data_IF_780616423262
#
_entry.id   IF_780616423262
#
_cell.length_a   1.000
_cell.length_b   1.000
_cell.length_c   1.000
_cell.angle_alpha   90.00
_cell.angle_beta   90.00
_cell.angle_gamma   90.00
#
_symmetry.space_group_name_H-M   'P 1'
#
loop_
_entity.id
_entity.type
_entity.pdbx_description
1 polymer ?
#
# COMPACT_ATOMS: atom_id res chain seq x y z
N UNK A 1 40.08 53.84 -30.49
CA UNK A 1 39.39 53.12 -31.52
C UNK A 1 37.88 52.97 -32.04
N UNK A 2 37.84 52.34 -33.13
CA UNK A 2 36.44 52.32 -33.86
C UNK A 2 35.58 51.93 -32.37
N UNK A 3 34.02 52.77 -32.92
CA UNK A 3 32.54 51.92 -31.80
C UNK A 3 32.36 50.98 -32.51
N UNK A 4 32.77 50.30 -33.93
CA UNK A 4 32.54 49.46 -34.64
C UNK A 4 32.97 48.16 -34.03
N UNK A 5 34.61 48.17 -33.66
CA UNK A 5 35.48 47.17 -32.83
C UNK A 5 35.16 46.59 -31.35
N UNK A 6 34.84 48.18 -31.10
CA UNK A 6 34.19 47.80 -29.54
C UNK A 6 32.82 47.27 -29.23
N UNK A 7 31.89 47.57 -30.20
CA UNK A 7 30.62 46.65 -30.24
C UNK A 7 31.21 44.75 -30.73
N UNK A 8 31.80 44.99 -32.32
CA UNK A 8 32.35 43.52 -32.11
C UNK A 8 32.65 42.38 -30.95
N UNK A 9 33.59 43.33 -30.14
CA UNK A 9 34.60 42.79 -29.01
C UNK A 9 33.43 42.71 -27.94
N UNK A 10 32.81 43.37 -27.43
CA UNK A 10 31.85 43.36 -26.79
C UNK A 10 30.57 41.76 -27.09
N UNK A 11 30.43 42.06 -28.10
CA UNK A 11 29.34 40.73 -29.18
C UNK A 11 30.02 39.48 -28.83
N UNK A 12 31.82 39.27 -28.90
CA UNK A 12 32.30 38.46 -28.85
C UNK A 12 32.62 37.95 -27.69
N UNK A 13 32.66 38.58 -26.50
CA UNK A 13 32.46 38.52 -25.34
C UNK A 13 31.45 38.19 -24.05
N UNK A 14 30.10 38.56 -25.31
CA UNK A 14 29.03 38.23 -24.57
C UNK A 14 28.91 36.48 -25.36
N UNK A 15 29.33 36.01 -26.29
CA UNK A 15 28.45 35.21 -26.89
C UNK A 15 29.26 33.62 -26.10
N UNK A 16 30.91 33.85 -25.84
CA UNK A 16 31.95 33.35 -24.70
C UNK A 16 31.34 33.08 -23.60
N UNK A 17 30.41 34.13 -23.16
CA UNK A 17 30.09 34.13 -21.58
C UNK A 17 28.56 33.33 -21.40
N UNK A 18 27.93 33.73 -22.71
CA UNK A 18 26.84 32.70 -22.70
C UNK A 18 27.43 31.08 -22.97
N UNK A 19 27.96 30.98 -23.83
CA UNK A 19 28.71 29.13 -24.21
C UNK A 19 29.21 28.75 -22.63
N UNK A 20 29.73 29.73 -21.99
CA UNK A 20 30.32 29.38 -20.56
C UNK A 20 29.27 29.22 -19.95
N UNK A 21 28.60 29.92 -19.34
CA UNK A 21 27.12 29.29 -18.58
C UNK A 21 26.12 27.98 -18.93
N UNK A 22 25.94 27.80 -20.30
CA UNK A 22 25.43 26.86 -20.67
C UNK A 22 26.33 25.82 -20.58
N UNK A 23 27.39 25.50 -20.55
CA UNK A 23 28.15 24.16 -19.78
C UNK A 23 28.55 24.14 -18.15
N UNK A 24 28.52 25.46 -17.70
CA UNK A 24 29.27 26.04 -16.36
C UNK A 24 27.96 26.62 -15.43
N UNK A 25 28.15 26.22 -13.89
CA UNK A 25 27.13 26.58 -12.84
C UNK A 25 28.57 27.31 -11.58
N UNK A 26 28.05 28.69 -11.78
CA UNK A 26 29.12 29.57 -10.61
C UNK A 26 28.50 29.83 -9.35
N UNK A 27 29.04 29.20 -8.45
CA UNK A 27 28.48 28.92 -7.08
C UNK A 27 28.49 29.73 -6.74
N UNK A 28 28.24 30.32 -5.22
CA UNK A 28 28.59 31.04 -4.16
C UNK A 28 30.16 32.21 -4.22
N UNK A 29 31.07 31.08 -4.26
CA UNK A 29 32.16 31.56 -4.06
C UNK A 29 32.82 31.71 -5.62
N UNK A 30 32.04 31.79 -6.52
CA UNK A 30 32.32 32.68 -7.84
C UNK A 30 32.89 31.64 -8.45
N UNK A 31 33.30 30.23 -8.37
CA UNK A 31 34.02 28.86 -8.25
C UNK A 31 33.14 28.41 -9.87
N UNK A 32 33.63 28.12 -10.92
CA UNK A 32 33.04 27.58 -12.41
C UNK A 32 32.95 26.13 -11.88
N UNK A 33 31.78 25.42 -12.07
CA UNK A 33 31.35 23.82 -11.93
C UNK A 33 31.17 23.63 -13.41
N UNK A 34 31.95 22.45 -14.21
CA UNK A 34 30.71 21.79 -15.10
C UNK A 34 29.47 21.30 -14.87
N UNK A 35 28.70 21.65 -15.45
CA UNK A 35 27.27 20.88 -15.41
C UNK A 35 26.77 19.50 -15.54
N UNK A 36 28.01 18.57 -16.41
CA UNK A 36 27.40 17.34 -16.24
C UNK A 36 28.07 16.72 -15.38
N UNK A 37 29.53 17.37 -14.48
CA UNK A 37 29.78 16.96 -12.89
C UNK A 37 28.92 17.05 -12.34
N UNK A 38 28.19 18.24 -12.10
CA UNK A 38 27.26 18.36 -11.02
C UNK A 38 26.36 17.02 -10.97
N UNK A 39 25.69 17.08 -12.34
CA UNK A 39 24.38 16.31 -12.82
C UNK A 39 24.57 14.72 -12.29
N UNK A 40 26.07 14.38 -12.39
CA UNK A 40 26.46 13.12 -12.30
C UNK A 40 26.44 13.05 -10.93
N UNK A 41 27.24 13.80 -10.03
CA UNK A 41 26.78 14.26 -8.56
C UNK A 41 25.72 13.72 -7.72
N UNK A 42 24.36 14.54 -8.53
CA UNK A 42 23.04 14.58 -8.02
C UNK A 42 22.55 13.25 -8.67
N UNK A 43 23.44 12.46 -9.89
CA UNK A 43 22.27 11.32 -10.18
C UNK A 43 23.04 10.35 -8.98
N UNK A 44 24.49 10.43 -8.46
CA UNK A 44 24.97 9.27 -7.39
C UNK A 44 24.34 9.40 -6.35
N UNK A 45 24.01 10.73 -5.88
CA UNK A 45 23.50 10.96 -4.56
C UNK A 45 21.79 10.44 -4.83
N UNK A 46 21.44 10.43 -5.71
CA UNK A 46 19.92 9.97 -5.73
C UNK A 46 20.26 8.37 -5.55
N UNK A 47 20.77 7.85 -6.61
CA UNK A 47 21.09 6.72 -6.17
C UNK A 47 21.65 5.91 -4.69
N UNK A 48 22.46 6.86 -3.96
CA UNK A 48 23.00 5.93 -2.92
C UNK A 48 21.43 6.46 -2.02
N UNK A 49 20.88 7.35 -2.05
CA UNK A 49 19.87 7.90 -1.03
C UNK A 49 18.78 6.16 -1.64
N UNK A 50 18.22 5.76 -2.81
CA UNK A 50 17.62 5.10 -3.38
C UNK A 50 17.90 3.78 -2.65
N UNK A 51 19.79 3.35 -2.87
CA UNK A 51 20.29 2.06 -1.91
C UNK A 51 19.74 2.50 -0.53
N UNK A 52 19.99 3.09 -0.04
CA UNK A 52 19.61 3.33 1.43
C UNK A 52 18.33 2.85 1.75
N UNK A 53 17.28 3.34 0.43
CA UNK A 53 16.02 3.16 1.23
C UNK A 53 15.40 1.91 0.93
N UNK A 54 15.79 1.54 -0.25
CA UNK A 54 15.72 -0.02 -0.64
C UNK A 54 16.24 -0.84 0.69
N UNK A 55 17.47 -0.87 1.25
CA UNK A 55 17.96 -1.77 2.17
C UNK A 55 17.41 -1.10 4.01
N UNK A 56 17.56 0.12 3.87
CA UNK A 56 16.67 0.31 5.13
C UNK A 56 15.90 0.93 5.61
N UNK A 57 15.45 1.16 4.29
CA UNK A 57 13.73 1.80 4.27
C UNK A 57 12.57 1.42 5.02
N UNK A 58 11.87 1.81 5.18
CA UNK A 58 10.58 1.23 6.31
C UNK A 58 10.34 0.05 5.60
N UNK A 59 10.36 -1.10 5.91
CA UNK A 59 10.26 -2.64 5.14
C UNK A 59 9.19 -2.85 5.99
N UNK A 60 7.57 -3.87 5.18
CA UNK A 60 6.67 -4.21 5.57
C UNK A 60 6.88 -5.08 6.33
N UNK A 61 6.76 -5.10 7.26
CA UNK A 61 7.04 -6.13 8.47
C UNK A 61 6.55 -7.76 8.34
N UNK A 62 7.23 -8.81 8.59
CA UNK A 62 6.97 -10.03 8.17
C UNK A 62 6.14 -10.58 8.34
N UNK A 63 4.97 -11.53 8.05
CA UNK A 63 4.10 -12.39 8.13
C UNK A 63 4.78 -13.18 9.62
N UNK A 64 5.92 -13.52 10.04
CA UNK A 64 6.25 -14.18 11.02
C UNK A 64 6.71 -13.04 12.35
N UNK A 65 6.80 -11.83 11.92
CA UNK A 65 7.15 -10.59 12.72
C UNK A 65 5.57 -9.89 13.56
N UNK A 66 5.11 -10.32 12.27
CA UNK A 66 3.74 -9.71 12.63
C UNK A 66 2.87 -11.00 13.72
N UNK A 67 2.95 -12.50 13.38
CA UNK A 67 2.37 -13.46 14.48
C UNK A 67 3.66 -12.91 15.58
N UNK A 68 4.24 -13.26 15.59
CA UNK A 68 5.29 -12.75 16.55
C UNK A 68 4.94 -11.62 17.65
N UNK A 69 4.95 -10.03 17.25
CA UNK A 69 4.43 -9.30 17.51
C UNK A 69 2.48 -9.22 18.48
N UNK A 70 1.59 -10.22 17.44
CA UNK A 70 0.51 -10.70 17.73
C UNK A 70 0.45 -11.08 19.07
N UNK A 71 1.45 -12.46 19.37
CA UNK A 71 1.81 -13.48 20.52
C UNK A 71 2.70 -12.65 21.75
N UNK A 72 2.83 -11.35 21.30
CA UNK A 72 3.48 -10.91 22.09
C UNK A 72 2.36 -9.95 23.15
N UNK A 73 1.28 -9.33 22.18
CA UNK A 73 0.93 -8.19 22.56
C UNK A 73 -0.08 -8.75 23.49
N UNK A 74 -0.40 -10.08 23.35
CA UNK A 74 -1.61 -10.67 23.97
C UNK A 74 -1.21 -11.68 25.05
N UNK A 75 0.29 -11.60 24.98
CA UNK A 75 1.03 -13.02 25.83
C UNK A 75 0.55 -13.16 27.28
N UNK A 76 -0.11 -11.87 27.83
CA UNK A 76 -0.66 -11.88 29.39
C UNK A 76 -2.41 -12.68 29.78
N UNK A 77 -3.30 -11.99 28.25
CA UNK A 77 -4.32 -12.88 28.30
C UNK A 77 -3.70 -14.84 27.93
N UNK A 78 -2.95 -14.61 26.88
CA UNK A 78 -3.06 -15.93 26.92
C UNK A 78 -2.28 -17.14 27.56
N UNK A 79 -1.49 -16.60 28.95
CA UNK A 79 -0.91 -16.80 29.21
C UNK A 79 -1.67 -17.12 30.70
N UNK A 80 -2.69 -16.49 30.91
CA UNK A 80 -4.29 -16.83 31.49
C UNK A 80 -5.14 -17.95 30.77
N UNK A 81 -5.04 -17.92 29.61
CA UNK A 81 -5.90 -18.71 29.36
C UNK A 81 -5.37 -20.26 29.00
N UNK A 82 -4.18 -20.38 29.12
CA UNK A 82 -3.31 -21.59 29.28
C UNK A 82 -3.59 -21.82 30.91
N UNK A 83 -3.14 -21.33 32.07
CA UNK A 83 -3.64 -21.61 33.20
C UNK A 83 -4.73 -21.72 33.11
N UNK A 84 -5.82 -21.24 33.19
CA UNK A 84 -6.76 -22.12 33.34
C UNK A 84 -7.74 -23.50 32.32
N UNK A 85 -7.02 -23.89 31.52
CA UNK A 85 -7.04 -25.18 30.99
C UNK A 85 -6.69 -25.76 31.65
N UNK A 86 -4.80 -26.03 32.46
CA UNK A 86 -4.75 -26.75 33.59
C UNK A 86 -5.54 -27.26 34.38
N UNK A 87 -6.13 -26.72 35.07
CA UNK A 87 -6.93 -26.80 36.65
C UNK A 87 -7.62 -27.67 36.47
N UNK A 88 -8.72 -27.35 35.34
CA UNK A 88 -9.92 -28.52 35.91
C UNK A 88 -9.68 -29.75 34.56
N UNK A 89 -9.65 -30.94 34.72
CA UNK A 89 -9.74 -31.83 33.66
C UNK A 89 -11.02 -31.94 33.27
N UNK A 90 -12.34 -31.10 33.99
CA UNK A 90 -13.72 -31.27 34.16
C UNK A 90 -13.79 -29.95 33.36
N UNK A 91 -14.20 -30.08 31.84
CA UNK A 91 -14.82 -28.81 30.80
C UNK A 91 -16.23 -27.73 31.55
N UNK A 92 -15.66 -27.18 32.58
CA UNK A 92 -16.77 -25.86 32.80
C UNK A 92 -15.69 -24.58 31.91
N UNK A 93 -16.59 -24.31 30.91
CA UNK A 93 -16.19 -23.00 30.11
C UNK A 93 -16.59 -22.19 31.30
N UNK A 94 -16.47 -21.84 32.45
CA UNK A 94 -16.51 -20.62 33.12
C UNK A 94 -15.47 -20.02 33.75
N UNK A 95 -14.26 -20.49 34.25
CA UNK A 95 -13.08 -20.74 34.89
C UNK A 95 -12.08 -19.68 33.35
N UNK A 96 -12.21 -20.12 32.27
CA UNK A 96 -11.54 -19.68 31.49
C UNK A 96 -11.72 -18.91 31.13
N UNK A 97 -12.73 -18.05 31.11
CA UNK A 97 -13.54 -16.79 30.76
C UNK A 97 -12.62 -15.21 31.92
N UNK A 98 -12.28 -15.60 32.66
CA UNK A 98 -11.70 -14.57 33.61
C UNK A 98 -11.07 -12.87 32.99
N UNK A 99 -10.22 -13.12 31.81
CA UNK A 99 -9.94 -12.14 31.17
C UNK A 99 -10.45 -11.44 30.48
N UNK A 100 -11.25 -12.23 29.36
CA UNK A 100 -12.00 -11.73 28.65
C UNK A 100 -13.58 -11.16 29.37
N UNK A 101 -14.22 -11.47 30.69
CA UNK A 101 -14.81 -11.39 31.31
C UNK A 101 -15.00 -10.23 32.75
N UNK A 102 -13.66 -9.58 32.88
CA UNK A 102 -13.35 -8.43 33.38
C UNK A 102 -13.19 -7.21 32.35
N UNK A 103 -13.90 -7.46 31.42
CA UNK A 103 -13.76 -6.06 30.36
C UNK A 103 -15.22 -5.71 30.49
N UNK A 104 -15.80 -4.30 30.14
CA UNK A 104 -16.75 -4.22 29.93
C UNK A 104 -17.45 -4.76 28.71
N UNK A 105 -18.96 -4.16 28.25
CA UNK A 105 -18.98 -4.82 26.80
C UNK A 105 -18.67 -4.12 25.72
N UNK A 106 -18.64 -2.69 25.98
CA UNK A 106 -17.71 -2.14 24.94
C UNK A 106 -16.30 -2.56 24.84
N UNK A 107 -15.40 -2.75 26.09
CA UNK A 107 -14.12 -2.71 25.83
C UNK A 107 -13.98 -4.56 25.07
N UNK A 108 -15.16 -5.51 25.65
CA UNK A 108 -14.71 -6.52 24.80
C UNK A 108 -15.34 -6.49 23.12
N UNK A 109 -16.04 -5.62 22.55
CA UNK A 109 -16.21 -5.13 21.45
C UNK A 109 -14.90 -4.29 20.65
N UNK A 110 -14.31 -3.59 21.34
CA UNK A 110 -13.57 -2.73 20.56
C UNK A 110 -12.45 -4.19 20.72
N UNK A 111 -11.86 -4.47 21.60
CA UNK A 111 -10.95 -5.83 21.73
C UNK A 111 -11.19 -7.02 20.52
N UNK A 112 -12.35 -7.17 20.50
CA UNK A 112 -12.62 -8.14 19.49
C UNK A 112 -12.94 -7.66 18.18
N UNK A 113 -12.80 -6.38 17.51
CA UNK A 113 -12.55 -5.99 16.10
C UNK A 113 -10.98 -5.58 16.23
N UNK A 114 -9.96 -5.11 17.35
CA UNK A 114 -8.91 -5.11 16.74
C UNK A 114 -7.79 -6.41 16.85
N UNK A 115 -9.08 -7.02 17.52
CA UNK A 115 -7.76 -8.56 17.40
C UNK A 115 -8.56 -8.97 15.78
N UNK A 116 -9.65 -9.35 15.48
CA UNK A 116 -9.82 -9.61 13.77
C UNK A 116 -9.22 -8.62 12.88
N UNK A 117 -8.95 -7.44 13.13
CA UNK A 117 -8.51 -6.39 12.47
C UNK A 117 -6.47 -7.01 12.11
N UNK A 118 -5.69 -6.96 13.63
CA UNK A 118 -4.76 -8.05 13.71
C UNK A 118 -4.62 -9.36 12.86
N UNK A 119 -5.24 -9.96 13.27
CA UNK A 119 -5.22 -11.20 12.46
C UNK A 119 -5.47 -11.32 11.03
N UNK A 120 -6.71 -10.44 10.21
CA UNK A 120 -6.99 -10.35 8.86
C UNK A 120 -5.35 -9.44 8.48
N UNK A 121 -4.43 -8.43 9.13
CA UNK A 121 -3.26 -7.84 8.91
C UNK A 121 -2.22 -8.87 8.30
N UNK A 122 -1.88 -9.90 9.57
CA UNK A 122 -1.43 -11.10 9.25
C UNK A 122 -1.40 -11.94 7.99
N UNK A 123 -2.74 -12.58 8.34
CA UNK A 123 -3.19 -13.11 6.86
C UNK A 123 -3.08 -12.27 5.13
N UNK A 124 -3.23 -11.20 5.52
CA UNK A 124 -3.20 -10.21 4.06
C UNK A 124 -1.63 -10.67 4.09
N UNK A 125 -0.53 -9.85 4.82
CA UNK A 125 0.89 -10.00 4.60
C UNK A 125 1.50 -11.58 4.61
N UNK A 126 0.89 -12.37 5.01
CA UNK A 126 1.30 -13.90 4.98
C UNK A 126 0.94 -14.47 3.37
N UNK A 127 -0.32 -13.79 2.75
CA UNK A 127 -0.85 -14.61 1.30
C UNK A 127 0.08 -13.36 0.42
N UNK A 128 0.84 -12.23 0.37
CA UNK A 128 1.22 -11.41 0.12
C UNK A 128 3.21 -12.02 0.04
N UNK A 129 3.38 -12.73 1.25
CA UNK A 129 5.19 -13.55 0.59
C UNK A 129 4.99 -14.23 0.27
N UNK A 130 3.89 -15.59 0.49
CA UNK A 130 4.21 -16.89 -0.01
C UNK A 130 3.08 -16.70 -1.31
N UNK A 131 2.52 -15.78 -1.93
CA UNK A 131 1.87 -15.99 -2.62
C UNK A 131 0.21 -17.25 -2.10
N UNK A 132 -0.20 -18.12 -1.53
CA UNK A 132 -0.71 -18.90 -0.77
C UNK A 132 -1.43 -18.79 0.14
N UNK A 133 -2.99 -18.94 0.23
CA UNK A 133 -3.68 -18.98 1.37
C UNK A 133 -3.68 -19.34 2.17
N UNK A 134 -3.65 -18.88 3.54
CA UNK A 134 -3.10 -19.11 5.03
C UNK A 134 -4.16 -20.85 4.93
N UNK A 135 -3.33 -21.95 5.44
CA UNK A 135 -3.97 -23.11 5.72
C UNK A 135 -3.90 -23.24 7.24
N UNK A 136 -4.55 -24.45 7.30
CA UNK A 136 -4.68 -24.31 9.00
C UNK A 136 -3.70 -24.51 9.79
N UNK A 137 -2.50 -25.35 9.12
CA UNK A 137 -1.44 -25.81 10.09
C UNK A 137 -0.50 -24.41 10.01
N UNK A 138 -1.04 -23.48 8.99
CA UNK A 138 0.35 -21.50 9.30
C UNK A 138 -1.12 -21.37 10.18
N UNK A 139 -2.11 -21.28 10.61
CA UNK A 139 -2.78 -20.93 12.09
C UNK A 139 -2.51 -21.47 13.25
N UNK A 140 -1.91 -22.39 13.11
CA UNK A 140 -1.27 -23.53 14.48
C UNK A 140 -0.17 -22.14 15.03
N UNK A 141 0.33 -21.36 14.56
CA UNK A 141 1.22 -20.80 15.32
C UNK A 141 0.67 -19.26 15.97
N UNK A 142 -0.66 -19.14 16.03
CA UNK A 142 -1.62 -17.96 16.03
C UNK A 142 -2.63 -19.01 16.84
N UNK A 143 -2.65 -19.96 17.26
CA UNK A 143 -3.84 -20.92 17.74
C UNK A 143 -4.54 -19.99 18.92
N UNK A 144 -3.41 -19.77 19.95
CA UNK A 144 -4.18 -18.98 21.02
C UNK A 144 -4.62 -17.88 21.26
N UNK A 145 -3.72 -17.01 19.92
CA UNK A 145 -4.56 -15.88 19.72
C UNK A 145 -6.39 -15.99 19.33
N UNK A 146 -6.60 -16.96 17.94
CA UNK A 146 -7.73 -17.31 17.38
C UNK A 146 -8.65 -17.73 18.69
N UNK A 147 -8.27 -18.88 19.66
CA UNK A 147 -9.13 -19.01 20.85
C UNK A 147 -9.33 -17.97 21.62
N UNK A 148 -9.17 -16.76 21.91
CA UNK A 148 -9.02 -15.58 22.73
C UNK A 148 -10.27 -14.94 22.26
N UNK A 149 -9.62 -14.87 20.58
CA UNK A 149 -10.85 -13.79 19.74
C UNK A 149 -12.30 -14.80 19.59
N UNK A 150 -12.18 -16.36 19.60
CA UNK A 150 -13.35 -17.28 19.64
C UNK A 150 -14.26 -16.19 21.56
N UNK A 151 -13.14 -17.14 22.48
CA UNK A 151 -13.76 -16.81 23.36
C UNK A 151 -14.47 -15.04 23.81
N UNK A 152 -14.01 -13.64 23.21
CA UNK A 152 -14.61 -12.54 23.05
C UNK A 152 -15.51 -12.66 22.85
N UNK A 153 -15.23 -13.46 21.34
CA UNK A 153 -16.80 -13.43 20.24
C UNK A 153 -18.01 -14.35 20.70
N UNK A 154 -17.88 -15.28 21.75
CA UNK A 154 -18.82 -16.06 22.12
C UNK A 154 -19.32 -15.28 23.60
N UNK A 155 -18.35 -14.34 24.30
CA UNK A 155 -18.98 -13.68 25.28
C UNK A 155 -20.19 -12.32 24.88
N UNK A 156 -19.73 -12.08 23.59
CA UNK A 156 -20.55 -10.94 22.84
C UNK A 156 -21.72 -11.53 22.89
N UNK A 157 -21.61 -12.65 21.82
CA UNK A 157 -23.02 -13.73 21.77
C UNK A 157 -24.15 -13.76 23.01
N UNK A 158 -23.60 -14.16 23.68
CA UNK A 158 -24.03 -14.46 25.17
C UNK A 158 -24.92 -13.32 25.72
N UNK A 159 -24.81 -12.33 25.56
CA UNK A 159 -25.27 -11.16 26.25
C UNK A 159 -26.15 -10.35 25.13
N UNK A 160 -25.84 -10.79 23.68
CA UNK A 160 -26.95 -10.20 23.04
C UNK A 160 -28.00 -10.87 22.67
N UNK A 161 -28.31 -12.49 23.24
CA UNK A 161 -29.56 -13.28 23.66
C UNK A 161 -30.22 -12.70 24.71
N UNK A 162 -31.37 -12.10 24.87
CA UNK A 162 -32.46 -11.74 25.50
C UNK A 162 -33.02 -13.06 26.02
N UNK A 163 -32.52 -13.31 27.40
CA UNK A 163 -32.63 -14.27 28.16
C UNK A 163 -34.31 -14.50 28.81
N UNK A 164 -35.14 -14.81 27.74
CA UNK A 164 -36.54 -15.11 27.83
C UNK A 164 -36.94 -15.85 28.54
N UNK A 165 -37.05 -15.56 29.94
CA UNK A 165 -38.14 -16.39 30.68
C UNK A 165 -37.37 -17.33 31.72
N UNK A 166 -37.11 -16.65 33.10
CA UNK A 166 -37.93 -17.75 34.25
C UNK A 166 -37.08 -18.28 35.01
N UNK A 167 -37.13 -17.61 36.71
CA UNK A 167 -37.47 -18.83 37.42
C UNK A 167 -36.66 -19.20 38.53
N UNK A 168 -36.59 -18.46 39.61
CA UNK A 168 -35.65 -19.08 40.87
C UNK A 168 -36.02 -20.67 41.23
N UNK A 169 -35.04 -21.35 42.08
CA UNK A 169 -35.57 -22.47 42.49
C UNK A 169 -36.22 -23.81 42.12
N UNK A 170 -35.66 -25.06 41.05
CA UNK A 170 -35.44 -26.18 42.53
C UNK A 170 -35.00 -27.43 42.03
N UNK A 171 -34.34 -27.90 43.09
CA UNK A 171 -33.66 -28.87 42.92
C UNK A 171 -34.60 -30.39 42.36
N UNK A 172 -34.68 -31.11 41.24
CA UNK A 172 -34.69 -32.45 41.55
C UNK A 172 -34.03 -33.59 40.43
N UNK A 173 -33.52 -34.32 40.51
CA UNK A 173 -33.64 -35.73 39.84
C UNK A 173 -34.27 -35.72 39.72
N UNK A 174 -34.45 -36.25 38.11
CA UNK A 174 -35.20 -37.92 37.65
C UNK A 174 -34.65 -37.74 36.52
N UNK A 175 -34.44 -39.14 36.10
CA UNK A 175 -34.58 -39.99 34.90
C UNK A 175 -35.17 -40.29 34.04
N UNK A 176 -35.21 -40.30 32.42
CA UNK A 176 -35.86 -40.72 32.03
C UNK A 176 -35.61 -40.72 30.23
N UNK A 177 -34.90 -42.21 30.22
CA UNK A 177 -34.69 -43.26 28.73
C UNK A 177 -35.99 -42.57 28.03
N UNK A 178 -36.32 -42.65 26.74
CA UNK A 178 -37.17 -42.88 25.82
C UNK A 178 -36.45 -42.67 24.06
N UNK A 179 -35.48 -43.51 23.48
CA UNK A 179 -36.56 -44.01 21.97
C UNK A 179 -36.39 -43.11 20.98
N UNK A 180 -35.34 -43.11 20.07
CA UNK A 180 -35.14 -43.65 18.78
C UNK A 180 -36.16 -42.75 17.84
N UNK A 181 -35.73 -42.31 16.57
CA UNK A 181 -36.30 -42.12 15.44
C UNK A 181 -34.83 -42.32 14.45
N UNK A 182 -34.40 -43.20 13.42
CA UNK A 182 -33.93 -43.14 12.39
C UNK A 182 -34.28 -42.31 11.15
N UNK A 183 -33.05 -41.79 10.00
CA UNK A 183 -34.35 -42.52 9.06
C UNK A 183 -32.93 -43.38 8.11
N UNK A 184 -32.75 -44.92 7.55
CA UNK A 184 -32.29 -45.04 6.35
C UNK A 184 -32.69 -44.22 5.26
N UNK A 185 -32.02 -44.45 4.30
CA UNK A 185 -30.75 -45.19 3.45
C UNK A 185 -31.23 -45.39 2.33
N UNK A 186 -30.37 -45.10 1.22
CA UNK A 186 -30.29 -45.77 -0.05
C UNK A 186 -28.95 -44.68 -0.63
N UNK A 187 -27.33 -45.51 -1.02
CA UNK A 187 -27.53 -46.93 -1.57
C UNK A 187 -27.70 -47.07 -3.41
N UNK A 188 -26.61 -46.96 -4.07
CA UNK A 188 -26.40 -47.23 -5.18
C UNK A 188 -24.83 -46.99 -5.71
N UNK A 189 -23.75 -47.90 -5.50
CA UNK A 189 -22.90 -48.99 -6.04
C UNK A 189 -23.00 -48.64 -7.19
N UNK A 190 -21.83 -49.06 -7.87
CA UNK A 190 -20.99 -50.07 -8.37
C UNK A 190 -19.58 -48.95 -9.54
N UNK A 191 -18.39 -49.83 -8.84
CA UNK A 191 -17.72 -50.67 -9.48
C UNK A 191 -16.94 -50.37 -10.78
N UNK A 192 -15.56 -50.15 -11.81
CA UNK A 192 -14.54 -51.05 -11.28
C UNK A 192 -13.22 -50.34 -11.83
N UNK A 193 -12.09 -50.61 -11.75
CA UNK A 193 -11.03 -51.04 -12.23
C UNK A 193 -10.37 -50.13 -13.20
N UNK A 194 -8.79 -50.16 -13.68
CA UNK A 194 -7.73 -51.47 -13.29
C UNK A 194 -6.23 -50.27 -13.34
N UNK A 195 -5.90 -50.97 -13.13
CA UNK A 195 -4.19 -51.26 -13.65
C UNK A 195 -3.71 -49.81 -13.73
N UNK A 196 -1.79 -49.83 -13.72
CA UNK A 196 -0.76 -50.42 -13.37
C UNK A 196 0.71 -49.70 -13.63
N UNK A 197 1.73 -49.66 -13.42
CA UNK A 197 3.05 -49.17 -13.38
C UNK A 197 3.42 -48.36 -12.42
N UNK A 198 4.81 -48.62 -11.39
CA UNK A 198 6.16 -49.18 -12.03
C UNK A 198 6.62 -48.22 -12.51
N UNK A 199 7.51 -47.74 -12.53
CA UNK A 199 9.02 -48.00 -12.45
C UNK A 199 9.76 -47.29 -11.59
N UNK A 200 11.27 -47.38 -11.19
CA UNK A 200 12.19 -46.56 -10.91
C UNK A 200 12.74 -45.32 -10.05
N UNK A 201 14.07 -44.86 -9.86
CA UNK A 201 15.13 -45.43 -9.21
C UNK A 201 16.31 -43.96 -8.98
N UNK A 202 17.00 -43.95 -7.91
CA UNK A 202 18.09 -42.92 -7.57
C UNK A 202 17.82 -41.71 -7.08
N UNK A 203 18.44 -41.90 -5.78
CA UNK A 203 20.28 -41.61 -5.38
C UNK A 203 20.61 -40.71 -6.31
N UNK A 204 20.62 -39.27 -5.87
CA UNK A 204 21.99 -38.89 -5.31
C UNK A 204 22.43 -37.71 -4.44
N UNK A 205 22.85 -37.38 -3.27
CA UNK A 205 23.67 -36.48 -2.36
C UNK A 205 24.68 -35.10 -3.79
N UNK A 206 24.60 -34.40 -3.48
CA UNK A 206 25.84 -33.36 -3.26
C UNK A 206 25.57 -31.89 -2.75
N UNK A 207 25.77 -31.87 -1.77
CA UNK A 207 26.48 -30.15 -1.14
C UNK A 207 27.80 -30.42 -2.04
N UNK A 208 28.13 -29.04 -2.69
CA UNK A 208 29.10 -28.17 -1.75
C UNK A 208 29.32 -26.80 -2.05
N UNK A 209 29.50 -26.42 -0.79
CA UNK A 209 30.09 -24.76 -0.65
C UNK A 209 31.93 -25.54 -0.53
N UNK A 210 33.20 -24.45 -1.03
CA UNK A 210 33.27 -23.34 -0.64
C UNK A 210 33.68 -22.49 -1.21
N UNK A 211 34.54 -21.31 -0.89
CA UNK A 211 35.78 -20.35 -1.49
C UNK A 211 35.75 -19.74 -3.11
N UNK A 212 36.13 -18.60 -3.16
CA UNK A 212 36.78 -17.71 -2.24
C UNK A 212 38.11 -17.43 -3.27
N UNK A 213 38.17 -15.98 -3.60
CA UNK A 213 39.12 -14.80 -4.42
C UNK A 213 38.54 -14.26 -5.17
N UNK A 214 38.69 -12.87 -5.27
CA UNK A 214 40.24 -12.42 -5.06
C UNK A 214 40.58 -11.86 -6.30
N UNK A 215 40.73 -10.59 -6.99
CA UNK A 215 41.61 -10.11 -7.74
C UNK A 215 41.32 -8.94 -9.11
N UNK A 216 41.60 -7.95 -9.39
CA UNK A 216 41.90 -7.12 -10.55
C UNK A 216 40.98 -6.35 -11.54
N UNK A 217 40.96 -5.07 -11.42
CA UNK A 217 41.18 -3.84 -12.13
C UNK A 217 41.89 -4.23 -13.35
N UNK A 218 42.10 -3.85 -14.29
CA UNK A 218 42.29 -2.53 -15.37
C UNK A 218 41.54 -1.78 -15.58
N UNK A 219 41.79 -0.79 -16.35
CA UNK A 219 41.54 0.29 -17.01
C UNK A 219 41.92 0.20 -18.13
N UNK A 220 40.15 0.40 -19.10
CA UNK A 220 41.13 0.98 -20.81
C UNK A 220 40.18 1.49 -21.28
N UNK A 221 40.77 2.95 -21.77
CA UNK A 221 40.64 3.45 -22.97
C UNK A 221 38.88 3.72 -23.40
N UNK A 222 38.54 4.77 -23.47
CA UNK A 222 38.18 5.78 -24.77
C UNK A 222 37.65 4.62 -26.24
N UNK A 223 36.09 5.35 -26.60
CA UNK A 223 35.71 5.63 -27.76
C UNK A 223 34.50 6.45 -27.98
N UNK A 224 34.27 7.59 -27.73
CA UNK A 224 34.26 8.25 -28.95
C UNK A 224 32.71 7.94 -30.19
N UNK A 225 31.66 9.31 -29.46
CA UNK A 225 31.09 8.75 -30.81
C UNK A 225 30.14 10.75 -30.77
N UNK A 226 29.89 10.84 -31.83
CA UNK A 226 29.75 12.49 -32.63
C UNK A 226 28.37 12.87 -32.79
N UNK A 227 27.93 14.05 -32.52
CA UNK A 227 26.61 14.32 -33.40
C UNK A 227 25.64 14.24 -32.63
N UNK A 228 24.70 15.25 -32.39
CA UNK A 228 24.65 16.34 -33.04
C UNK A 228 23.25 16.90 -32.12
N UNK A 229 23.51 18.76 -32.75
CA UNK A 229 22.62 19.74 -31.87
C UNK A 229 21.61 19.61 -32.76
N UNK A 230 19.81 19.75 -32.00
CA UNK A 230 19.06 20.39 -32.62
C UNK A 230 18.46 21.81 -31.58
N UNK A 231 18.44 22.78 -32.11
CA UNK A 231 18.41 24.27 -31.25
C UNK A 231 16.71 24.18 -31.42
N UNK A 232 16.20 24.28 -30.36
CA UNK A 232 15.38 25.24 -30.21
C UNK A 232 15.25 26.51 -29.34
N UNK A 233 15.63 28.11 -29.77
CA UNK A 233 15.38 28.78 -28.93
C UNK A 233 13.62 29.68 -28.73
N UNK A 234 13.85 29.60 -27.52
CA UNK A 234 12.60 30.74 -26.99
C UNK A 234 13.11 31.43 -25.69
N UNK A 235 12.82 32.84 -26.03
CA UNK A 235 13.32 33.97 -25.28
C UNK A 235 12.21 33.97 -24.19
N UNK A 236 12.48 34.73 -23.24
CA UNK A 236 12.00 34.95 -21.90
C UNK A 236 11.88 36.46 -22.10
N UNK A 237 10.65 36.71 -22.61
CA UNK A 237 10.47 38.37 -22.13
C UNK A 237 9.67 38.81 -20.66
N UNK A 238 10.20 39.25 -20.02
CA UNK A 238 10.10 39.94 -18.46
C UNK A 238 9.31 41.07 -18.99
N UNK A 239 7.80 41.47 -18.55
CA UNK A 239 7.39 42.70 -18.87
C UNK A 239 6.17 42.58 -17.30
N UNK A 240 6.09 43.31 -16.40
CA UNK A 240 5.49 44.02 -15.27
C UNK A 240 4.41 44.81 -15.62
N UNK A 241 3.67 44.59 -15.36
CA UNK A 241 2.31 45.87 -15.23
C UNK A 241 1.09 45.44 -14.36
N UNK A 242 0.68 46.02 -13.21
CA UNK A 242 -0.89 46.32 -13.36
C UNK A 242 -1.89 45.81 -12.82
N UNK A 243 -2.43 45.92 -12.34
CA UNK A 243 -4.04 45.41 -11.47
C UNK A 243 -5.04 46.25 -12.82
N UNK A 244 -5.92 45.49 -13.32
CA UNK A 244 -7.16 46.12 -14.00
C UNK A 244 -8.34 44.93 -13.78
N UNK A 245 -9.53 45.77 -13.20
CA UNK A 245 -10.47 45.12 -13.36
C UNK A 245 -11.19 45.35 -14.94
N UNK A 246 -11.96 44.25 -15.71
CA UNK A 246 -12.75 44.35 -16.49
C UNK A 246 -13.26 42.84 -17.06
N UNK A 247 -14.61 42.42 -17.27
CA UNK A 247 -15.20 41.68 -17.88
C UNK A 247 -15.07 42.23 -19.38
N UNK A 248 -15.02 41.35 -19.80
CA UNK A 248 -15.29 40.92 -21.42
C UNK A 248 -15.79 40.16 -22.25
N UNK A 249 -16.92 39.64 -22.86
CA UNK A 249 -17.33 38.36 -23.50
C UNK A 249 -16.27 38.14 -24.86
N UNK A 250 -16.19 36.74 -25.31
CA UNK A 250 -15.70 36.29 -26.49
C UNK A 250 -14.66 34.85 -26.65
N UNK A 251 -15.22 34.59 -27.71
CA UNK A 251 -15.56 33.10 -28.07
C UNK A 251 -14.53 32.06 -28.30
N UNK A 252 -14.52 31.49 -27.78
CA UNK A 252 -13.87 29.57 -28.34
C UNK A 252 -12.61 29.09 -27.30
N UNK A 253 -12.92 28.84 -26.14
CA UNK A 253 -12.89 27.90 -25.40
C UNK A 253 -13.67 27.00 -25.04
N UNK A 254 -13.80 25.95 -25.04
CA UNK A 254 -14.76 24.73 -24.31
C UNK A 254 -13.76 24.60 -22.89
N UNK A 255 -13.65 25.28 -22.22
CA UNK A 255 -13.29 24.83 -20.43
C UNK A 255 -14.83 24.50 -20.63
N UNK A 256 -15.19 23.29 -20.36
CA UNK A 256 -16.56 22.58 -19.48
C UNK A 256 -16.26 23.44 -18.00
N UNK A 257 -17.55 24.33 -18.10
CA UNK A 257 -18.03 25.15 -16.95
C UNK A 257 -18.41 23.70 -15.93
N UNK A 258 -17.16 23.07 -15.17
CA UNK A 258 -17.88 22.24 -14.04
C UNK A 258 -18.09 23.08 -12.85
N UNK A 259 -19.34 22.83 -12.74
CA UNK A 259 -20.22 23.57 -11.46
C UNK A 259 -19.51 22.70 -10.55
N UNK A 260 -19.08 23.70 -9.31
CA UNK A 260 -18.63 23.31 -8.23
C UNK A 260 -19.44 22.20 -7.24
N UNK A 261 -21.02 22.34 -7.61
CA UNK A 261 -22.42 22.19 -6.91
C UNK A 261 -23.27 21.06 -7.39
N UNK A 262 -22.55 20.39 -8.65
CA UNK A 262 -23.87 19.33 -9.03
C UNK A 262 -22.91 17.84 -8.69
N UNK A 263 -24.05 17.39 -7.62
CA UNK A 263 -23.78 15.81 -6.82
C UNK A 263 -23.16 14.66 -8.03
N UNK A 264 -22.51 14.18 -8.10
CA UNK A 264 -21.60 13.01 -8.39
C UNK A 264 -22.70 12.24 -9.18
N UNK A 265 -23.92 11.91 -8.41
CA UNK A 265 -24.62 10.87 -8.86
C UNK A 265 -25.67 11.38 -9.59
N UNK A 266 -25.83 12.55 -10.06
CA UNK A 266 -26.68 13.43 -10.70
C UNK A 266 -25.99 13.41 -12.11
N UNK A 267 -24.84 13.40 -12.34
CA UNK A 267 -23.97 13.79 -13.81
C UNK A 267 -24.00 12.39 -14.32
N UNK A 268 -23.96 12.90 -16.07
CA UNK A 268 -24.37 11.52 -16.96
C UNK A 268 -22.64 10.87 -16.96
N UNK A 269 -22.64 9.76 -17.45
CA UNK A 269 -21.39 9.10 -17.85
C UNK A 269 -20.44 9.62 -18.32
N UNK A 270 -20.84 10.61 -19.47
CA UNK A 270 -20.08 10.96 -20.21
C UNK A 270 -19.18 12.54 -19.60
N UNK A 271 -19.94 13.31 -18.49
CA UNK A 271 -19.55 14.12 -18.02
C UNK A 271 -18.45 13.62 -16.48
N UNK A 272 -18.88 12.23 -15.65
CA UNK A 272 -18.23 11.87 -15.00
C UNK A 272 -16.89 11.62 -15.86
N UNK A 273 -16.80 11.20 -17.02
CA UNK A 273 -15.58 10.46 -17.85
C UNK A 273 -14.83 11.87 -17.87
N UNK A 274 -15.38 12.72 -18.49
CA UNK A 274 -14.76 14.32 -18.68
C UNK A 274 -14.36 15.08 -17.62
N UNK A 275 -15.30 15.19 -16.41
CA UNK A 275 -14.58 15.64 -14.87
C UNK A 275 -13.88 14.91 -14.45
N UNK A 276 -13.54 13.30 -14.43
CA UNK A 276 -11.98 12.50 -13.98
C UNK A 276 -10.74 12.89 -14.76
N UNK A 277 -11.63 13.12 -16.01
CA UNK A 277 -10.46 13.25 -16.99
C UNK A 277 -9.41 14.67 -16.77
N UNK A 278 -10.35 15.28 -16.14
CA UNK A 278 -10.10 16.84 -16.23
C UNK A 278 -8.73 17.14 -15.14
N UNK A 279 -9.70 16.82 -13.64
CA UNK A 279 -8.76 16.29 -12.71
C UNK A 279 -7.83 15.48 -12.42
N UNK A 280 -8.15 14.28 -12.78
CA UNK A 280 -6.43 13.48 -13.23
C UNK A 280 -5.47 14.45 -13.90
N UNK A 281 -6.05 15.20 -14.62
CA UNK A 281 -4.97 16.38 -15.56
C UNK A 281 -3.82 17.14 -14.27
N UNK A 282 -4.72 18.17 -13.74
CA UNK A 282 -4.89 18.40 -12.54
C UNK A 282 -3.59 18.01 -11.76
N UNK A 283 -4.21 17.17 -11.03
CA UNK A 283 -3.53 16.14 -10.09
C UNK A 283 -2.09 15.98 -10.21
N UNK A 284 -2.32 15.61 -11.73
CA UNK A 284 -1.19 14.85 -12.33
C UNK A 284 0.11 16.29 -12.35
N UNK A 285 -0.92 17.41 -12.97
CA UNK A 285 0.21 18.66 -13.64
C UNK A 285 0.46 19.02 -11.59
N UNK A 286 0.24 19.09 -10.72
CA UNK A 286 0.26 19.47 -9.24
C UNK A 286 1.59 17.97 -8.91
N UNK A 287 1.70 17.18 -8.68
CA UNK A 287 2.45 15.83 -8.39
C UNK A 287 3.46 16.17 -9.18
N UNK A 288 3.52 16.75 -10.55
CA UNK A 288 4.85 17.21 -11.71
C UNK A 288 5.78 18.28 -10.91
N UNK A 289 5.28 19.32 -10.96
CA UNK A 289 5.24 20.69 -10.42
C UNK A 289 5.95 20.80 -9.02
N UNK A 290 5.49 19.78 -8.12
CA UNK A 290 6.16 19.62 -6.74
C UNK A 290 7.13 19.19 -7.02
N UNK A 291 7.32 17.60 -7.30
CA UNK A 291 8.45 16.74 -7.21
C UNK A 291 9.47 17.83 -8.27
N UNK A 292 9.58 18.51 -9.27
CA UNK A 292 10.28 19.12 -10.29
C UNK A 292 11.00 20.05 -9.10
N UNK A 293 9.78 20.70 -7.86
CA UNK A 293 10.69 21.80 -7.32
C UNK A 293 11.59 21.30 -5.95
N UNK A 294 10.63 20.67 -5.48
CA UNK A 294 11.13 20.12 -4.32
C UNK A 294 12.05 18.93 -4.14
N UNK A 295 11.91 18.37 -5.22
CA UNK A 295 12.91 16.77 -5.38
C UNK A 295 12.74 16.28 -5.19
N UNK A 296 11.06 15.75 -4.26
CA UNK A 296 9.83 14.71 -3.74
C UNK A 296 9.17 14.84 -4.36
N UNK A 297 8.00 13.73 -4.09
CA UNK A 297 6.99 13.47 -4.13
C UNK A 297 5.75 13.92 -3.07
N UNK A 298 4.63 14.64 -3.44
CA UNK A 298 4.08 15.05 -2.66
C UNK A 298 3.43 14.35 -1.37
N UNK A 299 3.95 15.13 -0.04
CA UNK A 299 3.21 14.13 1.54
C UNK A 299 1.70 14.46 1.53
N UNK A 300 1.04 13.94 2.30
CA UNK A 300 -0.15 14.23 2.64
C UNK A 300 -0.69 15.46 3.26
N UNK A 301 0.03 16.27 3.81
CA UNK A 301 0.17 17.88 4.17
C UNK A 301 0.03 18.33 3.36
N UNK A 302 1.25 18.27 2.12
CA UNK A 302 1.41 19.06 0.52
C UNK A 302 0.13 19.27 0.04
N UNK A 303 -0.72 17.73 -0.03
CA UNK A 303 -1.85 17.42 -0.86
C UNK A 303 -2.94 18.75 -0.28
N UNK A 304 -3.17 19.18 0.98
CA UNK A 304 -3.94 19.71 1.57
C UNK A 304 -4.62 21.19 0.83
N UNK A 305 -3.89 21.40 -0.05
CA UNK A 305 -3.95 22.52 -0.68
C UNK A 305 -5.06 22.40 -1.74
N UNK A 306 -5.02 21.00 -2.69
CA UNK A 306 -5.72 20.52 -3.55
C UNK A 306 -6.57 18.74 -2.99
N UNK A 307 -6.78 19.25 -1.93
CA UNK A 307 -7.66 18.38 -1.14
C UNK A 307 -9.13 18.15 -1.20
N UNK A 308 -9.66 19.19 -1.90
CA UNK A 308 -10.89 19.03 -2.80
C UNK A 308 -10.81 17.56 -4.01
N UNK A 309 -10.12 18.39 -4.62
CA UNK A 309 -10.00 18.06 -6.06
C UNK A 309 -9.09 16.31 -5.85
N UNK A 310 -9.01 16.07 -4.88
CA UNK A 310 -8.81 14.22 -4.85
C UNK A 310 -9.49 14.07 -4.20
N UNK A 311 -10.42 14.59 -3.27
CA UNK A 311 -11.85 13.38 -3.06
C UNK A 311 -13.07 13.92 -3.57
N UNK A 312 -12.93 14.90 -5.00
CA UNK A 312 -14.14 14.88 -6.08
C UNK A 312 -13.21 13.59 -6.70
N UNK A 313 -12.55 13.50 -7.45
CA UNK A 313 -11.89 12.40 -7.77
C UNK A 313 -11.97 11.19 -7.67
N UNK A 314 -12.12 10.79 -6.18
CA UNK A 314 -12.17 9.82 -5.82
C UNK A 314 -13.92 9.38 -5.99
N UNK A 315 -14.39 10.01 -5.97
CA UNK A 315 -16.31 10.27 -5.87
C UNK A 315 -16.39 9.44 -7.23
N UNK A 316 -16.09 10.65 -8.07
CA UNK A 316 -16.19 10.14 -9.82
C UNK A 316 -15.58 8.58 -10.12
N UNK A 317 -14.55 8.42 -9.55
CA UNK A 317 -14.02 7.33 -9.62
C UNK A 317 -14.92 6.39 -9.13
N UNK A 318 -15.33 5.93 -7.97
CA UNK A 318 -16.30 5.07 -7.67
C UNK A 318 -17.57 5.53 -8.06
N UNK A 319 -18.08 6.77 -8.59
CA UNK A 319 -19.40 6.52 -9.19
C UNK A 319 -19.53 5.44 -10.75
N UNK A 320 -18.06 5.71 -11.54
CA UNK A 320 -18.34 5.47 -12.59
C UNK A 320 -17.94 3.90 -12.70
N UNK A 321 -17.23 3.23 -11.62
CA UNK A 321 -17.13 2.01 -11.00
C UNK A 321 -18.35 1.19 -10.60
N UNK A 322 -19.18 2.50 -9.71
CA UNK A 322 -20.25 1.67 -9.78
C UNK A 322 -21.70 1.69 -10.52
N UNK A 323 -21.61 2.63 -11.76
CA UNK A 323 -22.43 2.12 -13.08
C UNK A 323 -22.12 1.59 -14.09
N UNK A 324 -20.92 1.05 -14.21
CA UNK A 324 -19.99 0.27 -14.97
C UNK A 324 -20.97 -1.39 -14.71
N UNK A 325 -21.38 -1.72 -15.25
CA UNK A 325 -22.21 -3.16 -15.01
C UNK A 325 -20.91 -3.75 -15.03
N UNK A 326 -20.48 -4.78 -13.78
CA UNK A 326 -19.63 -5.97 -13.19
C UNK A 326 -19.72 -6.86 -14.72
N UNK A 327 -19.17 -7.00 -15.79
CA UNK A 327 -19.62 -8.16 -16.82
C UNK A 327 -18.81 -9.38 -16.09
N UNK A 328 -19.28 -10.04 -15.05
CA UNK A 328 -18.99 -11.05 -14.69
C UNK A 328 -20.22 -12.20 -15.24
N UNK A 329 -19.99 -12.97 -15.93
CA UNK A 329 -20.90 -14.06 -16.28
C UNK A 329 -21.46 -14.40 -17.19
N UNK A 330 -20.31 -14.27 -18.49
CA UNK A 330 -20.72 -15.26 -19.59
C UNK A 330 -20.07 -16.63 -19.49
#
# INVERSE_FOLDING_TARGET
>A
MDVRDQLMQAAAQTVDALSFTQTHVIDEDFRAHNRATIESVRSLQREQRSRIEQTYGPQSPSADVLALQLLSSYRGEITFLDHSRGRDGRTSPSAAAGVVTSLTHGQCLSFKKEMKQRIHEWERVFCEERGVAVTTRDKAMLRQVYELYKLAKNRLRGEESPTNGGGEDNNNLTNSQSQTQQPQGARSSSERANSAGTVTSGVRVRTPSPSGSQVDNPARRVVGSTTQPSGLQRQVVRSSTSSGLSANEGPGSTQPTIGSGIRVSQMSNEELAAEKRYLKRILHRFESDFEQRNGFAPTRNDRQAHSYEYIRYGELKNEIIRRMPSVAGG
#
